data_IF_024107809007
#
_entry.id   IF_024107809007
#
_cell.length_a   1.000
_cell.length_b   1.000
_cell.length_c   1.000
_cell.angle_alpha   90.00
_cell.angle_beta   90.00
_cell.angle_gamma   90.00
#
_symmetry.space_group_name_H-M   'P 1'
#
loop_
_entity.id
_entity.type
_entity.pdbx_description
1 polymer ?
#
# COMPACT_ATOMS: atom_id res chain seq x y z
N UNK A 1 5.24 -7.88 -5.75
CA UNK A 1 4.09 -6.91 -4.76
C UNK A 1 4.03 -6.74 -3.49
N UNK A 2 3.76 -5.78 -2.53
CA UNK A 2 3.80 -5.25 -2.03
C UNK A 2 2.24 -4.42 -1.25
N UNK A 3 1.27 -4.13 -0.44
CA UNK A 3 0.55 -2.97 0.12
C UNK A 3 1.26 -2.05 0.62
N UNK A 4 2.40 -2.33 1.93
CA UNK A 4 2.62 -1.21 3.07
C UNK A 4 1.48 -0.58 3.53
N UNK A 5 0.78 -1.37 4.44
CA UNK A 5 -0.35 -1.14 5.51
C UNK A 5 0.40 -0.22 6.70
N UNK A 6 0.52 0.89 6.05
CA UNK A 6 1.26 1.82 7.40
C UNK A 6 -0.17 2.34 8.38
N UNK A 7 -0.95 2.73 7.73
CA UNK A 7 -2.32 3.05 8.81
C UNK A 7 -3.31 1.85 8.11
N UNK A 8 -4.93 2.08 8.79
CA UNK A 8 -6.27 1.54 8.98
C UNK A 8 -7.07 2.29 7.81
N UNK A 9 -6.73 3.95 7.84
CA UNK A 9 -7.43 4.71 6.55
C UNK A 9 -5.97 4.85 5.43
N UNK A 10 -6.74 4.79 4.02
CA UNK A 10 -5.98 4.55 3.34
C UNK A 10 -5.13 5.80 2.62
N UNK A 11 -5.84 6.68 3.15
CA UNK A 11 -5.63 8.14 2.79
C UNK A 11 -4.04 8.04 3.47
N UNK A 12 -4.47 8.10 5.09
CA UNK A 12 -3.16 8.03 6.02
C UNK A 12 -2.28 7.07 5.29
N UNK A 13 -2.50 5.73 5.28
CA UNK A 13 -1.47 5.08 5.09
C UNK A 13 -0.32 5.51 3.53
N UNK A 14 -1.17 6.05 2.69
CA UNK A 14 -0.61 6.55 1.13
C UNK A 14 0.19 7.83 1.91
N UNK A 15 -0.30 8.92 2.29
CA UNK A 15 0.81 9.83 3.08
C UNK A 15 1.87 9.42 3.61
N UNK A 16 1.66 8.30 4.31
CA UNK A 16 3.29 8.19 4.81
C UNK A 16 4.21 7.54 4.32
N UNK A 17 3.94 7.00 2.87
CA UNK A 17 5.07 6.16 2.14
C UNK A 17 6.03 7.39 1.31
N UNK A 18 7.10 6.34 1.18
CA UNK A 18 8.44 7.07 0.86
C UNK A 18 7.90 7.38 -0.65
N UNK A 19 8.56 8.23 -1.32
CA UNK A 19 7.56 8.55 -3.08
C UNK A 19 8.60 7.75 -3.72
N UNK A 20 9.17 6.58 -3.79
CA UNK A 20 9.43 5.46 -4.77
C UNK A 20 8.60 4.86 -4.63
N UNK A 21 7.61 4.29 -3.78
CA UNK A 21 6.68 3.56 -2.78
C UNK A 21 5.67 4.28 -3.33
N UNK A 22 5.35 5.92 -3.34
CA UNK A 22 3.97 6.34 -3.84
C UNK A 22 4.03 6.40 -5.56
N UNK A 23 4.80 6.40 -6.34
CA UNK A 23 4.81 5.85 -7.69
C UNK A 23 4.65 4.41 -7.96
N UNK A 24 5.23 3.46 -7.53
CA UNK A 24 5.38 2.18 -7.50
C UNK A 24 3.96 1.45 -7.21
N UNK A 25 3.62 1.62 -6.18
CA UNK A 25 2.31 1.13 -5.50
C UNK A 25 1.14 1.71 -6.40
N UNK A 26 1.12 2.21 -6.72
CA UNK A 26 -0.14 2.32 -7.52
C UNK A 26 -0.46 1.58 -8.82
N UNK A 27 1.12 1.34 -9.49
CA UNK A 27 0.89 0.20 -10.60
C UNK A 27 0.47 -0.73 -9.67
N UNK A 28 1.11 -1.31 -9.05
CA UNK A 28 1.20 -2.63 -7.98
C UNK A 28 -0.38 -2.95 -7.42
N UNK A 29 -0.81 -1.86 -6.99
CA UNK A 29 -1.98 -1.65 -6.73
C UNK A 29 -3.09 -1.99 -7.59
N UNK A 30 -3.25 -1.55 -8.82
CA UNK A 30 -4.21 -1.30 -10.35
C UNK A 30 -3.68 -3.31 -10.62
N UNK A 31 -2.53 -3.45 -10.43
CA UNK A 31 -2.21 -5.07 -10.79
C UNK A 31 -2.72 -6.37 -10.23
N UNK A 32 -3.47 -5.56 -8.95
CA UNK A 32 -4.04 -6.58 -7.81
C UNK A 32 -5.50 -7.12 -8.08
N UNK A 33 -5.75 -5.24 -8.12
CA UNK A 33 -7.43 -5.13 -8.80
C UNK A 33 -7.43 -5.47 -9.86
N UNK A 34 -6.68 -5.41 -11.01
CA UNK A 34 -7.41 -5.91 -11.68
C UNK A 34 -7.36 -7.32 -11.98
N UNK A 35 -6.09 -7.99 -11.77
CA UNK A 35 -6.50 -9.51 -11.18
C UNK A 35 -7.60 -9.98 -10.63
N UNK A 36 -8.08 -9.52 -10.12
CA UNK A 36 -9.46 -9.95 -8.80
C UNK A 36 -10.53 -9.73 -9.81
N UNK A 37 -10.26 -8.50 -10.86
CA UNK A 37 -11.49 -8.85 -11.94
C UNK A 37 -11.51 -9.97 -13.07
N UNK A 38 -10.06 -10.06 -13.16
CA UNK A 38 -9.94 -11.72 -13.63
C UNK A 38 -10.19 -12.74 -13.15
N UNK A 39 -10.35 -12.99 -12.29
CA UNK A 39 -10.62 -14.10 -11.07
C UNK A 39 -12.18 -13.69 -11.01
N UNK A 40 -12.62 -12.76 -10.56
CA UNK A 40 -14.23 -12.55 -10.32
C UNK A 40 -14.94 -11.97 -11.42
N UNK A 41 -14.68 -11.15 -11.90
CA UNK A 41 -15.66 -10.23 -13.08
C UNK A 41 -16.18 -11.38 -13.68
N UNK A 42 -17.57 -10.87 -14.21
CA UNK A 42 -18.30 -11.43 -15.28
C UNK A 42 -17.52 -11.16 -16.83
N UNK A 43 -18.07 -11.68 -17.88
CA UNK A 43 -17.50 -11.48 -19.27
C UNK A 43 -17.50 -9.97 -19.52
N UNK A 44 -18.15 -8.95 -19.53
CA UNK A 44 -18.15 -7.69 -19.83
C UNK A 44 -16.81 -6.98 -18.97
N UNK A 45 -16.68 -7.09 -18.01
CA UNK A 45 -15.62 -6.89 -16.92
C UNK A 45 -14.33 -7.71 -17.70
N UNK A 46 -14.42 -8.36 -17.58
CA UNK A 46 -12.83 -9.69 -17.56
C UNK A 46 -12.20 -8.73 -19.41
N UNK A 47 -13.09 -8.43 -20.18
CA UNK A 47 -12.96 -8.45 -21.65
C UNK A 47 -12.26 -6.40 -21.33
N UNK A 48 -12.99 -5.99 -20.06
CA UNK A 48 -12.83 -4.48 -20.45
C UNK A 48 -11.57 -4.37 -19.28
N UNK A 49 -10.53 -5.18 -18.73
CA UNK A 49 -9.81 -5.09 -17.47
C UNK A 49 -8.56 -4.15 -18.42
N UNK A 50 -8.21 -3.22 -17.67
CA UNK A 50 -7.21 -2.12 -17.99
C UNK A 50 -5.69 -2.87 -17.97
N UNK A 51 -5.13 -3.75 -17.49
CA UNK A 51 -4.07 -4.58 -16.98
C UNK A 51 -4.23 -6.17 -17.41
N UNK A 52 -3.33 -6.82 -17.72
CA UNK A 52 -2.89 -8.37 -17.92
C UNK A 52 -3.10 -8.92 -16.09
N UNK A 53 -3.41 -9.77 -16.14
CA UNK A 53 -3.52 -10.61 -14.87
C UNK A 53 -1.86 -10.49 -14.17
N UNK A 54 -1.82 -10.77 -12.64
CA UNK A 54 -0.37 -10.63 -12.44
C UNK A 54 -0.21 -10.82 -10.95
N UNK A 55 0.67 -11.55 -10.76
CA UNK A 55 1.02 -12.64 -9.21
C UNK A 55 0.07 -12.78 -9.06
N UNK A 56 -1.00 -13.78 -9.84
CA UNK A 56 -2.13 -14.82 -9.01
C UNK A 56 -2.06 -14.77 -7.46
N UNK A 57 -0.83 -16.18 -7.50
CA UNK A 57 -0.86 -16.69 -5.83
C UNK A 57 -0.27 -15.71 -4.94
N UNK A 58 0.21 -14.42 -5.70
CA UNK A 58 1.21 -13.46 -4.49
C UNK A 58 0.24 -13.29 -2.98
N UNK A 59 0.21 -13.22 -1.79
CA UNK A 59 -0.43 -13.30 -0.23
C UNK A 59 -1.36 -12.09 -0.26
N UNK A 60 -0.74 -10.77 -0.78
CA UNK A 60 -1.51 -9.43 -1.30
C UNK A 60 -2.67 -9.44 -2.46
N UNK A 61 -1.85 -10.35 -3.32
CA UNK A 61 -2.93 -10.13 -4.37
C UNK A 61 -4.33 -10.94 -4.27
N UNK A 62 -3.77 -12.04 -3.49
CA UNK A 62 -4.92 -13.03 -2.77
C UNK A 62 -6.06 -11.87 -1.77
N UNK A 63 -5.81 -11.49 -0.97
CA UNK A 63 -5.89 -10.68 0.18
C UNK A 63 -6.83 -9.39 -0.63
N UNK A 64 -6.73 -8.95 -1.68
CA UNK A 64 -6.95 -7.91 -2.66
C UNK A 64 -8.48 -8.33 -3.01
N UNK A 65 -8.50 -9.69 -2.98
CA UNK A 65 -10.09 -10.28 -3.73
C UNK A 65 -10.05 -11.11 -2.75
N UNK A 66 -10.12 -10.90 -1.50
CA UNK A 66 -11.21 -11.85 -0.61
C UNK A 66 -12.31 -11.23 -0.49
N UNK A 67 -12.47 -10.18 -0.18
CA UNK A 67 -14.03 -10.13 -0.05
C UNK A 67 -13.89 -8.31 -0.67
N UNK A 68 -15.35 -7.77 -1.18
CA UNK A 68 -15.77 -6.42 -1.03
C UNK A 68 -14.94 -5.13 0.02
N UNK A 69 -14.60 -5.22 0.85
CA UNK A 69 -14.02 -4.62 1.98
C UNK A 69 -12.77 -4.74 1.60
N UNK A 70 -11.61 -6.06 1.48
CA UNK A 70 -10.37 -5.63 1.13
C UNK A 70 -9.93 -4.78 -0.18
N UNK A 71 -11.04 -5.19 -1.09
CA UNK A 71 -10.98 -4.85 -2.47
C UNK A 71 -10.98 -3.32 -2.60
N UNK A 72 -12.42 -2.58 -1.63
CA UNK A 72 -12.36 -1.19 -1.46
C UNK A 72 -11.39 -0.40 -0.88
N UNK A 73 -10.89 -1.24 0.20
CA UNK A 73 -9.64 -0.22 0.75
C UNK A 73 -8.51 -0.26 -0.19
N UNK A 74 -8.20 -1.56 -0.15
CA UNK A 74 -7.22 -1.02 -1.68
C UNK A 74 -7.05 -0.44 -3.10
N UNK A 75 -8.28 -0.05 -3.21
CA UNK A 75 -8.59 0.52 -4.29
C UNK A 75 -8.68 2.52 -4.21
N UNK A 76 -9.21 2.42 -2.44
CA UNK A 76 -9.17 3.99 -1.98
C UNK A 76 -7.88 4.33 -1.98
N UNK A 77 -6.57 3.19 -1.52
CA UNK A 77 -5.02 3.81 -1.09
C UNK A 77 -4.54 3.76 -2.77
N UNK A 78 -5.20 2.89 -3.50
CA UNK A 78 -4.73 3.44 -5.19
C UNK A 78 -4.97 4.48 -5.29
N UNK A 79 -6.12 5.55 -5.00
CA UNK A 79 -6.47 6.68 -5.84
C UNK A 79 -5.66 7.48 -4.83
N UNK A 80 -5.49 7.63 -3.59
CA UNK A 80 -4.84 8.46 -2.30
C UNK A 80 -3.39 8.24 -3.24
N UNK A 81 -2.93 7.68 -3.16
CA UNK A 81 -1.80 7.63 -3.91
C UNK A 81 -1.21 7.92 -5.10
N UNK A 82 -2.16 7.96 -6.02
CA UNK A 82 -2.62 9.23 -7.21
C UNK A 82 -2.49 10.67 -6.62
N UNK A 83 -3.44 10.75 -5.73
CA UNK A 83 -3.60 12.15 -5.63
C UNK A 83 -2.15 13.10 -4.56
N UNK A 84 -1.47 12.16 -3.80
CA UNK A 84 0.12 12.29 -3.19
C UNK A 84 1.12 12.30 -4.80
N UNK A 85 1.06 11.55 -5.59
CA UNK A 85 1.82 11.62 -6.76
C UNK A 85 1.58 12.52 -7.30
N UNK A 86 -0.12 13.77 -7.92
CA UNK A 86 -0.26 14.75 -8.26
C UNK A 86 0.51 15.54 -7.50
N UNK A 87 -0.55 15.77 -6.38
CA UNK A 87 0.44 16.98 -5.29
C UNK A 87 2.28 16.97 -5.67
N UNK A 88 2.77 15.96 -5.70
CA UNK A 88 4.52 16.03 -5.79
C UNK A 88 4.85 16.39 -7.25
N UNK A 89 4.70 15.46 -7.91
CA UNK A 89 4.81 16.00 -9.73
C UNK A 89 3.96 16.79 -9.69
N UNK A 90 3.25 17.58 -10.21
CA UNK A 90 2.19 18.06 -10.96
C UNK A 90 1.63 17.60 -11.90
N UNK A 91 1.03 16.29 -12.09
CA UNK A 91 0.88 15.56 -13.29
C UNK A 91 -0.01 14.27 -12.75
N UNK A 92 -1.08 13.98 -13.41
CA UNK A 92 -1.37 12.22 -12.69
C UNK A 92 -0.59 11.12 -13.27
N UNK A 93 -0.78 10.11 -12.45
CA UNK A 93 -0.40 9.16 -12.78
C UNK A 93 -0.99 8.21 -13.89
N UNK A 94 -0.08 8.06 -15.00
CA UNK A 94 -0.59 7.25 -15.94
C UNK A 94 -1.81 5.55 -15.45
N UNK A 95 -1.36 5.12 -14.55
CA UNK A 95 -2.11 4.36 -14.18
C UNK A 95 -3.82 5.04 -13.48
N UNK A 96 -3.76 5.66 -12.93
CA UNK A 96 -5.24 6.53 -12.22
C UNK A 96 -5.95 6.58 -13.66
N UNK A 97 -5.10 7.43 -14.53
CA UNK A 97 -6.15 7.76 -15.77
C UNK A 97 -6.68 6.32 -16.34
N UNK A 98 -6.05 4.72 -16.48
CA UNK A 98 -6.05 4.02 -17.40
C UNK A 98 -6.83 3.23 -16.54
N UNK A 99 -6.83 3.52 -14.97
CA UNK A 99 -7.12 2.07 -14.17
C UNK A 99 -8.88 2.66 -13.29
N UNK A 100 -8.49 3.69 -12.51
CA UNK A 100 -9.15 4.81 -11.92
C UNK A 100 -11.07 4.21 -12.10
N UNK A 101 -11.38 4.83 -13.51
CA UNK A 101 -12.97 4.71 -13.51
C UNK A 101 -13.02 3.25 -13.71
N UNK A 102 -12.40 2.02 -13.76
CA UNK A 102 -12.78 0.88 -14.56
C UNK A 102 -12.74 0.09 -12.59
N UNK A 103 -11.61 0.15 -11.99
CA UNK A 103 -11.62 -0.53 -10.87
C UNK A 103 -12.42 -0.21 -9.36
N UNK A 104 -13.17 1.46 -9.69
CA UNK A 104 -14.10 1.82 -8.49
C UNK A 104 -15.07 1.08 -8.76
N UNK A 105 -15.60 0.13 -9.51
CA UNK A 105 -16.53 -0.98 -9.23
C UNK A 105 -15.86 -2.13 -8.50
N UNK A 106 -16.13 -3.06 -8.02
CA UNK A 106 -15.22 -4.42 -7.56
C UNK A 106 -16.47 -5.04 -8.91
N UNK A 107 -15.67 -6.55 -8.89
CA UNK A 107 -15.98 -7.50 -9.23
C UNK A 107 -17.18 -8.18 -9.21
N UNK A 108 -18.18 -8.52 -9.67
CA UNK A 108 -19.87 -8.79 -9.63
C UNK A 108 -19.26 -10.04 -8.98
N UNK A 109 -18.44 -11.19 -9.21
CA UNK A 109 -18.64 -12.39 -8.17
C UNK A 109 -17.75 -12.77 -7.19
N UNK A 110 -17.10 -11.75 -6.32
CA UNK A 110 -16.59 -10.99 -5.25
C UNK A 110 -17.75 -10.66 -4.34
N UNK A 111 -17.33 -12.25 -3.28
CA UNK A 111 -18.40 -12.73 -2.07
C UNK A 111 -17.89 -12.13 -1.16
N UNK A 112 -18.62 -11.60 0.22
CA UNK A 112 -18.11 -11.33 1.67
C UNK A 112 -18.19 -9.90 1.65
N UNK A 113 -18.01 -9.30 2.46
CA UNK A 113 -18.00 -8.31 3.04
C UNK A 113 -16.73 -7.47 3.98
N UNK A 114 -16.29 -9.16 4.38
CA UNK A 114 -15.16 -9.12 5.64
C UNK A 114 -13.81 -8.24 5.37
N UNK A 115 -13.64 -7.52 6.65
CA UNK A 115 -12.40 -6.94 6.21
C UNK A 115 -11.47 -8.33 7.82
N UNK A 116 -10.01 -7.75 6.65
CA UNK A 116 -8.77 -8.68 8.00
C UNK A 116 -7.83 -7.49 6.83
N UNK A 117 -6.98 -7.55 8.14
CA UNK A 117 -5.93 -6.54 7.43
C UNK A 117 -4.81 -7.16 6.32
N UNK A 118 -4.21 -6.46 5.49
CA UNK A 118 -3.16 -7.87 4.60
C UNK A 118 -2.14 -7.61 4.97
N UNK A 119 -1.67 -9.34 4.00
CA UNK A 119 -0.72 -9.87 4.99
C UNK A 119 0.80 -9.13 4.70
N UNK A 120 1.26 -10.09 6.01
CA UNK A 120 2.71 -9.12 6.23
C UNK A 120 3.85 -9.52 5.07
N UNK A 121 3.78 -9.17 3.68
CA UNK A 121 4.70 -9.43 2.95
C UNK A 121 5.98 -9.27 2.68
N UNK A 122 6.58 -9.50 3.66
CA UNK A 122 8.17 -9.20 4.45
C UNK A 122 8.54 -10.19 5.13
N UNK A 123 9.85 -10.10 5.36
CA UNK A 123 11.05 -11.27 5.76
C UNK A 123 10.70 -11.29 7.46
N UNK A 124 10.54 -12.25 8.09
CA UNK A 124 9.79 -13.02 9.30
C UNK A 124 10.62 -12.09 10.38
N UNK A 125 11.69 -11.38 10.19
CA UNK A 125 11.77 -10.47 11.28
C UNK A 125 11.63 -9.05 11.30
N UNK A 126 10.95 -8.79 10.34
CA UNK A 126 9.54 -7.76 10.51
C UNK A 126 8.51 -7.63 11.31
N UNK A 127 7.69 -8.92 11.03
CA UNK A 127 6.59 -8.76 11.51
C UNK A 127 6.22 -8.86 12.98
N UNK A 128 5.36 -8.27 13.23
CA UNK A 128 4.58 -7.97 14.14
C UNK A 128 3.01 -8.76 14.50
N UNK A 129 2.56 -9.29 15.58
CA UNK A 129 1.12 -9.62 15.42
C UNK A 129 0.04 -8.82 14.98
N UNK A 130 0.34 -7.16 14.50
CA UNK A 130 -0.31 -6.16 13.99
C UNK A 130 -0.02 -5.79 12.58
N UNK A 131 -0.37 -5.82 11.45
CA UNK A 131 0.43 -5.68 10.06
C UNK A 131 0.72 -4.41 10.14
N UNK A 132 0.20 -2.92 10.54
CA UNK A 132 0.49 -1.89 10.82
C UNK A 132 1.70 -2.12 11.46
N UNK A 133 1.97 -2.55 12.68
CA UNK A 133 3.61 -2.88 13.31
C UNK A 133 4.30 -3.74 12.45
N UNK A 134 4.00 -4.77 12.13
CA UNK A 134 5.01 -5.36 10.57
C UNK A 134 5.49 -4.14 9.99
N UNK A 135 4.21 -3.93 9.14
CA UNK A 135 5.20 -2.45 8.19
C UNK A 135 5.75 -1.76 8.57
N UNK A 136 5.33 -0.90 9.94
CA UNK A 136 6.08 -0.09 10.06
C UNK A 136 7.44 -0.14 10.66
N UNK A 137 7.22 -1.53 11.52
CA UNK A 137 9.22 -1.76 11.04
C UNK A 137 10.06 -2.56 10.29
N UNK A 138 9.43 -2.92 9.09
CA UNK A 138 9.64 -3.07 7.69
C UNK A 138 10.06 -1.87 7.31
N UNK A 139 9.48 -1.15 7.17
CA UNK A 139 9.84 0.32 6.87
C UNK A 139 10.29 1.13 7.59
N UNK A 140 11.15 1.76 8.82
CA UNK A 140 11.88 1.86 9.38
C UNK A 140 13.18 1.45 8.95
N UNK A 141 13.34 -0.06 9.51
CA UNK A 141 14.96 -0.84 9.23
C UNK A 141 15.38 -1.07 8.11
N UNK A 142 14.41 -0.95 7.35
CA UNK A 142 14.68 -1.76 5.80
C UNK A 142 14.37 -0.68 4.45
N UNK A 143 13.33 -0.43 5.00
CA UNK A 143 12.83 0.79 3.24
C UNK A 143 13.36 1.94 3.59
N UNK A 144 13.78 2.40 4.36
CA UNK A 144 14.49 3.62 4.30
C UNK A 144 15.81 4.20 3.35
N UNK A 145 16.18 2.34 3.48
CA UNK A 145 17.55 2.22 3.13
C UNK A 145 17.33 2.64 1.54
N UNK A 146 16.51 1.99 0.69
CA UNK A 146 16.05 2.42 -0.43
C UNK A 146 15.46 3.55 -1.09
N UNK A 147 15.22 4.38 0.07
CA UNK A 147 14.78 5.76 -0.45
C UNK A 147 15.65 6.99 -0.26
N UNK A 148 16.58 6.53 0.66
CA UNK A 148 17.69 7.53 0.67
C UNK A 148 18.60 8.39 -0.27
N UNK A 149 18.78 7.53 -1.55
CA UNK A 149 20.08 7.69 -2.25
C UNK A 149 19.76 8.76 -3.39
N UNK A 150 19.14 10.06 -3.37
CA UNK A 150 19.35 11.06 -4.02
C UNK A 150 17.71 11.79 -4.15
N UNK A 151 17.13 11.45 -3.34
CA UNK A 151 15.53 12.50 -3.39
C UNK A 151 15.37 13.07 -2.02
N UNK A 152 14.74 14.83 -2.85
CA UNK A 152 14.66 16.12 -1.68
C UNK A 152 13.28 15.58 -1.98
N UNK A 153 12.66 15.97 -0.69
CA UNK A 153 12.97 15.83 0.88
C UNK A 153 11.89 14.81 0.97
N UNK A 154 13.13 14.06 2.36
CA UNK A 154 11.73 12.73 2.78
C UNK A 154 10.11 13.09 3.34
N UNK A 155 9.64 12.44 3.13
CA UNK A 155 8.42 11.94 3.52
C UNK A 155 8.71 11.60 4.93
N UNK A 156 9.12 11.71 5.67
CA UNK A 156 9.69 10.95 7.33
C UNK A 156 7.96 10.88 7.77
N UNK A 157 7.74 9.92 8.24
CA UNK A 157 6.49 9.53 9.08
C UNK A 157 6.40 10.58 9.87
N UNK A 158 5.16 11.07 10.53
CA UNK A 158 5.12 12.23 11.10
C UNK A 158 5.19 11.98 12.83
N UNK A 159 6.75 12.31 13.69
CA UNK A 159 7.15 11.58 14.73
C UNK A 159 5.47 11.49 15.64
N UNK A 160 4.71 12.24 15.62
CA UNK A 160 3.48 11.53 16.62
C UNK A 160 3.18 10.20 16.39
N UNK A 161 3.12 9.90 14.89
CA UNK A 161 2.79 8.01 14.49
C UNK A 161 3.33 7.13 15.03
N UNK A 162 4.97 7.83 15.31
CA UNK A 162 6.06 6.50 15.36
C UNK A 162 5.68 6.62 17.13
N UNK A 163 5.62 7.94 17.82
CA UNK A 163 5.30 7.49 19.17
C UNK A 163 4.25 7.39 19.60
N UNK A 164 2.81 6.76 19.13
CA UNK A 164 2.30 6.24 19.15
C UNK A 164 1.95 4.85 19.05
N UNK A 165 3.16 4.73 17.84
CA UNK A 165 3.45 3.46 18.25
C UNK A 165 4.20 3.00 18.64
N UNK A 166 5.23 3.71 19.08
CA UNK A 166 6.71 3.01 20.22
C UNK A 166 5.70 2.84 21.52
N UNK A 167 4.98 4.01 22.04
CA UNK A 167 4.24 3.58 23.49
C UNK A 167 3.19 2.54 23.78
N UNK A 168 2.67 2.01 22.00
CA UNK A 168 1.65 0.79 22.55
C UNK A 168 3.01 -0.48 22.63
N UNK A 169 4.21 -0.64 22.02
CA UNK A 169 4.78 -1.57 21.87
C UNK A 169 5.49 -1.99 23.15
N UNK A 170 4.87 -2.82 23.94
CA UNK A 170 6.63 -2.42 25.17
C UNK A 170 7.84 -2.89 24.70
N UNK A 171 9.12 -1.97 25.65
CA UNK A 171 10.34 -1.99 25.25
C UNK A 171 11.52 -3.09 24.62
N UNK A 172 10.93 -3.25 23.51
CA UNK A 172 12.18 -4.35 23.12
C UNK A 172 12.99 -3.24 21.87
N UNK A 173 14.08 -2.97 22.40
CA UNK A 173 15.56 -2.42 21.50
C UNK A 173 15.14 -2.31 20.60
N UNK A 174 14.35 -0.42 19.89
CA UNK A 174 14.49 0.14 18.29
C UNK A 174 15.05 1.18 18.98
N UNK A 175 16.77 0.98 18.45
CA UNK A 175 17.58 2.02 18.74
C UNK A 175 17.57 2.61 17.61
N UNK A 176 17.33 4.11 17.13
CA UNK A 176 17.35 5.29 16.93
C UNK A 176 18.55 5.48 16.98
N UNK A 177 19.59 5.56 15.64
CA UNK A 177 20.20 6.82 15.76
C UNK A 177 20.18 7.67 14.90
N UNK A 178 19.54 8.57 15.45
CA UNK A 178 19.17 9.93 14.69
C UNK A 178 20.42 11.03 14.40
N UNK A 179 20.82 10.69 13.64
CA UNK A 179 22.03 11.24 13.35
C UNK A 179 21.86 12.90 13.28
N UNK A 180 22.12 13.99 14.43
CA UNK A 180 21.47 15.11 14.96
C UNK A 180 22.18 16.35 13.57
N UNK A 181 22.88 15.61 12.97
CA UNK A 181 23.20 16.73 11.60
C UNK A 181 22.95 17.18 10.18
N UNK A 182 21.99 17.76 10.74
CA UNK A 182 21.04 18.70 9.73
C UNK A 182 20.05 19.31 9.96
N UNK A 183 20.08 19.92 10.86
CA UNK A 183 18.95 21.52 10.94
C UNK A 183 19.54 22.70 9.99
#
# INVERSE_FOLDING_TARGET
MNIFYLHEDPELAASYMYDKHKVKMILESAQMLCTAHHCYGNAEQKLNVPYKQAHLNHPSTIWARKSRATYRWLYLHMIALGHEYTKRYGKTHLTITKCAKFLNIPPVHIQGNEWSEPPQAMPDEYKRPSAIHGYWNYYINDKYKVCNKNEKPYTVPPLRVMDDYFNGCGSDNIIFSYDDKNI
#
